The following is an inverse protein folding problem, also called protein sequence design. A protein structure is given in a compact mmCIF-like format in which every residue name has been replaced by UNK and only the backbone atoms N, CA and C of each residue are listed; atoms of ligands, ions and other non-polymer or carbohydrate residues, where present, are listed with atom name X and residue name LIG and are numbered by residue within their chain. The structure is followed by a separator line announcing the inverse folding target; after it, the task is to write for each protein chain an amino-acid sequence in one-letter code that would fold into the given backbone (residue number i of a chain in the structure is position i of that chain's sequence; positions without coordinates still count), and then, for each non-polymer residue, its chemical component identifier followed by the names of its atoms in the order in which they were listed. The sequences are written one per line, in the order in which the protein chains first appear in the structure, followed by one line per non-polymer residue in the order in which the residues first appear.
data_IF_442002443180
#
_entry.id   IF_442002443180
#
_cell.length_a   1.000
_cell.length_b   1.000
_cell.length_c   1.000
_cell.angle_alpha   90.00
_cell.angle_beta   90.00
_cell.angle_gamma   90.00
#
_symmetry.space_group_name_H-M   'P 1'
#
loop_
_entity.id
_entity.type
_entity.pdbx_description
1 polymer ?
#
# COMPACT_ATOMS: atom_id res chain seq x y z
N UNK A 1 17.60 -14.10 5.04
CA UNK A 1 17.11 -13.58 4.20
C UNK A 1 15.86 -12.55 4.04
N UNK A 2 15.72 -12.25 4.43
CA UNK A 2 14.40 -11.65 4.35
C UNK A 2 13.44 -11.17 3.06
N UNK A 3 12.74 -11.01 3.20
CA UNK A 3 11.31 -11.03 3.21
C UNK A 3 11.27 -10.01 3.23
N UNK A 4 11.65 -9.18 2.21
CA UNK A 4 11.12 -8.17 1.74
C UNK A 4 9.64 -8.88 0.64
N UNK A 5 9.35 -10.01 0.21
CA UNK A 5 8.34 -10.36 -0.46
C UNK A 5 7.14 -10.60 0.29
N UNK A 6 6.97 -9.43 1.94
CA UNK A 6 5.97 -9.45 2.47
C UNK A 6 5.70 -7.83 2.06
N UNK A 7 6.35 -7.36 0.74
CA UNK A 7 5.40 -6.10 0.56
C UNK A 7 5.79 -5.97 -0.69
N UNK A 8 4.60 -5.91 -1.45
CA UNK A 8 4.86 -5.54 -3.50
C UNK A 8 5.22 -4.17 -3.47
N UNK A 9 5.84 -4.10 -4.59
CA UNK A 9 6.18 -3.02 -5.01
C UNK A 9 4.94 -2.33 -6.24
N UNK A 10 4.82 -1.15 -6.00
CA UNK A 10 3.90 -0.11 -6.72
C UNK A 10 4.73 0.91 -7.25
N UNK A 11 5.20 0.67 -8.66
CA UNK A 11 5.64 1.89 -8.80
C UNK A 11 4.26 3.58 -9.73
N UNK A 12 4.72 4.72 -9.84
CA UNK A 12 4.34 6.07 -9.82
C UNK A 12 3.17 5.15 -10.72
N UNK A 13 3.66 5.19 -11.80
CA UNK A 13 2.89 5.13 -13.07
C UNK A 13 1.42 3.90 -12.84
N UNK A 14 1.61 2.37 -11.79
CA UNK A 14 1.09 2.11 -11.32
C UNK A 14 -0.24 2.72 -10.64
N UNK A 15 0.08 3.22 -9.71
CA UNK A 15 -1.11 3.81 -8.61
C UNK A 15 -1.37 5.34 -9.07
N UNK A 16 -0.88 6.32 -9.87
CA UNK A 16 -1.25 7.43 -10.27
C UNK A 16 -0.47 8.27 -9.30
N UNK A 17 0.13 7.93 -8.35
CA UNK A 17 0.76 8.85 -7.16
C UNK A 17 2.15 9.42 -7.82
N UNK A 18 2.43 10.08 -7.39
CA UNK A 18 3.66 11.03 -7.83
C UNK A 18 5.07 10.04 -6.79
N UNK A 19 4.93 9.13 -6.42
CA UNK A 19 6.29 8.60 -5.89
C UNK A 19 5.95 6.98 -5.95
N UNK A 20 6.61 6.22 -6.02
CA UNK A 20 6.69 4.89 -5.62
C UNK A 20 6.17 4.52 -3.81
N UNK A 21 5.43 3.36 -4.09
CA UNK A 21 5.45 2.74 -2.53
C UNK A 21 5.23 1.06 -2.27
N UNK A 22 5.04 0.24 -1.54
CA UNK A 22 5.19 -0.97 -1.52
C UNK A 22 4.19 -0.96 -0.57
N UNK A 23 3.38 -2.34 -0.59
CA UNK A 23 2.04 -2.78 -0.29
C UNK A 23 2.06 -3.96 0.51
N UNK A 24 1.82 -3.90 1.86
CA UNK A 24 2.12 -5.19 2.47
C UNK A 24 0.87 -6.17 2.34
N UNK A 25 1.66 -7.41 2.30
CA UNK A 25 0.85 -8.47 1.75
C UNK A 25 1.47 -9.59 2.14
N UNK A 26 0.50 -11.07 1.84
CA UNK A 26 1.13 -12.17 2.71
C UNK A 26 0.85 -12.68 4.07
N UNK A 27 0.57 -11.79 4.49
CA UNK A 27 -0.17 -11.86 5.85
C UNK A 27 1.33 -11.76 6.98
N UNK A 28 2.06 -10.81 6.10
CA UNK A 28 3.04 -10.54 7.64
C UNK A 28 2.94 -10.07 8.73
N UNK A 29 2.12 -9.45 8.87
CA UNK A 29 1.29 -8.87 10.27
C UNK A 29 1.32 -9.79 11.04
N UNK A 30 0.02 -11.47 10.39
CA UNK A 30 -0.16 -12.30 11.46
C UNK A 30 0.88 -13.28 12.01
N UNK A 31 2.11 -13.04 11.46
CA UNK A 31 3.52 -13.61 11.47
C UNK A 31 4.22 -13.11 12.30
N UNK A 32 3.66 -12.26 13.18
CA UNK A 32 4.58 -11.59 13.93
C UNK A 32 5.23 -10.74 13.99
N UNK A 33 5.17 -9.92 12.75
CA UNK A 33 5.96 -8.36 12.10
C UNK A 33 5.39 -7.53 12.25
N UNK A 34 5.73 -6.69 11.90
CA UNK A 34 4.50 -4.92 12.10
C UNK A 34 3.13 -4.79 11.99
N UNK A 35 3.32 -3.92 12.52
CA UNK A 35 1.36 -3.83 12.48
C UNK A 35 1.42 -3.79 10.85
N UNK A 36 0.17 -3.42 10.03
CA UNK A 36 -0.12 -3.44 8.84
C UNK A 36 -0.01 -2.27 8.20
N UNK A 37 0.73 -1.88 7.20
CA UNK A 37 1.39 -0.08 6.73
C UNK A 37 1.65 -0.68 4.92
N UNK A 38 2.02 0.71 4.60
CA UNK A 38 2.57 1.09 3.51
C UNK A 38 3.57 1.68 3.75
N UNK A 39 5.32 1.47 2.66
CA UNK A 39 6.13 1.98 3.09
C UNK A 39 6.13 2.99 1.63
N UNK A 40 6.81 4.04 1.95
CA UNK A 40 6.52 5.20 0.99
C UNK A 40 7.97 5.56 0.71
N UNK A 41 8.21 5.68 -0.80
CA UNK A 41 9.50 6.05 -0.87
C UNK A 41 9.80 7.65 -0.73
N UNK A 42 11.28 8.51 -0.19
CA UNK A 42 10.73 9.67 0.29
C UNK A 42 11.48 10.71 -1.05
N UNK A 43 11.98 10.19 -2.44
CA UNK A 43 12.30 10.90 -3.53
C UNK A 43 11.30 10.38 -4.62
N UNK A 44 11.40 11.30 -5.99
CA UNK A 44 10.89 11.42 -7.07
C UNK A 44 11.69 10.35 -8.24
N UNK A 45 12.74 9.67 -7.55
CA UNK A 45 13.05 8.40 -8.38
C UNK A 45 12.55 7.78 -9.09
N UNK A 46 11.86 7.36 -10.21
CA UNK A 46 11.41 6.26 -10.91
C UNK A 46 12.17 5.11 -10.72
N UNK A 47 12.89 4.73 -10.44
CA UNK A 47 13.37 3.35 -10.23
C UNK A 47 13.22 3.04 -8.11
N UNK A 48 12.09 1.73 -7.72
CA UNK A 48 12.37 1.86 -6.70
C UNK A 48 13.38 1.43 -5.69
N UNK A 49 13.60 2.68 -4.73
CA UNK A 49 15.01 2.92 -4.19
C UNK A 49 14.28 2.22 -2.29
N UNK A 50 14.67 1.28 -1.76
CA UNK A 50 14.47 1.21 -0.28
C UNK A 50 14.94 2.33 0.91
N UNK A 51 15.48 3.31 0.29
CA UNK A 51 16.07 4.30 1.06
C UNK A 51 16.05 5.85 0.30
N UNK A 52 15.63 7.01 0.80
CA UNK A 52 14.92 7.21 2.24
C UNK A 52 13.39 6.69 1.79
N UNK A 53 12.83 5.98 2.72
CA UNK A 53 11.84 5.69 3.34
C UNK A 53 11.02 5.80 4.24
N UNK A 54 9.45 6.38 4.52
CA UNK A 54 8.84 6.35 5.56
C UNK A 54 7.44 5.34 5.48
N UNK A 55 6.81 5.14 6.49
CA UNK A 55 5.79 4.33 6.34
C UNK A 55 4.50 4.82 6.49
N UNK A 56 3.46 4.50 6.99
CA UNK A 56 2.07 4.54 6.92
C UNK A 56 1.29 4.24 7.28
N UNK A 57 0.52 4.21 8.55
CA UNK A 57 -0.59 3.20 8.48
C UNK A 57 -1.53 3.17 7.25
N UNK A 58 -2.59 2.35 7.23
CA UNK A 58 -3.54 1.74 6.13
C UNK A 58 -5.04 3.22 6.14
N UNK A 59 -4.77 3.99 7.76
CA UNK A 59 -5.71 5.18 7.43
C UNK A 59 -4.69 6.52 6.67
N UNK A 60 -3.57 5.97 6.07
CA UNK A 60 -2.81 7.35 5.79
C UNK A 60 -2.26 8.49 6.56
N UNK A 61 -2.01 7.83 8.17
CA UNK A 61 -1.37 8.26 8.85
C UNK A 61 0.57 7.92 8.97
N UNK A 62 1.32 9.03 9.09
CA UNK A 62 2.56 8.86 8.98
C UNK A 62 3.38 7.90 9.92
N UNK A 63 4.01 7.12 10.44
CA UNK A 63 4.15 6.12 11.54
C UNK A 63 5.38 7.10 12.18
N UNK A 64 5.25 7.77 13.36
CA UNK A 64 6.15 9.05 13.01
C UNK A 64 7.98 8.81 13.61
N UNK A 65 7.84 7.54 14.14
CA UNK A 65 9.54 6.72 14.29
C UNK A 65 10.07 6.31 12.76
N UNK A 66 9.16 6.19 11.53
CA UNK A 66 9.98 5.89 10.83
C UNK A 66 10.23 6.82 9.72
N UNK A 67 9.99 8.15 10.23
CA UNK A 67 9.95 9.26 8.98
C UNK A 67 10.98 10.27 9.25
N UNK A 68 12.14 10.63 8.97
CA UNK A 68 13.26 11.77 8.93
C UNK A 68 12.95 12.73 8.40
N UNK A 69 11.94 13.61 8.56
CA UNK A 69 12.23 14.94 7.68
C UNK A 69 13.49 15.79 7.09
N UNK A 70 14.70 15.45 7.35
CA UNK A 70 16.08 15.87 6.75
C UNK A 70 15.63 15.03 5.76
N UNK A 71 15.37 13.73 5.55
CA UNK A 71 16.13 12.83 3.91
C UNK A 71 14.95 12.98 3.39
N UNK A 72 13.46 13.46 3.53
CA UNK A 72 12.48 13.78 2.84
C UNK A 72 12.75 14.90 1.53
N UNK A 73 12.66 14.37 0.34
CA UNK A 73 12.88 15.11 -0.89
C UNK A 73 11.89 15.23 -1.49
N UNK A 74 10.42 14.90 -1.03
CA UNK A 74 9.26 14.88 -1.31
C UNK A 74 7.96 15.93 -0.64
N UNK A 75 7.46 16.91 -1.49
CA UNK A 75 6.74 18.00 -1.05
C UNK A 75 5.46 17.23 0.18
N UNK A 76 5.19 18.32 1.25
CA UNK A 76 3.97 17.54 1.75
C UNK A 76 2.69 17.42 0.90
N UNK A 77 2.45 18.39 -0.09
CA UNK A 77 1.17 18.22 -1.25
C UNK A 77 1.57 16.57 -1.42
N UNK A 78 2.56 16.34 -1.82
CA UNK A 78 2.72 14.72 -2.39
C UNK A 78 2.13 13.76 -2.01
N UNK A 79 3.60 13.86 -0.54
CA UNK A 79 2.80 13.46 0.63
C UNK A 79 1.20 12.91 1.06
N UNK A 80 0.90 14.27 1.16
CA UNK A 80 -1.47 14.37 1.28
C UNK A 80 -1.85 13.73 0.18
N UNK A 81 -1.13 13.22 -0.95
CA UNK A 81 -1.67 12.81 -1.93
C UNK A 81 -1.68 11.18 -1.68
N UNK A 82 -0.53 10.71 -1.41
CA UNK A 82 -0.48 9.59 -1.01
C UNK A 82 -1.13 8.83 0.44
N UNK A 83 -1.24 10.28 1.25
CA UNK A 83 -2.14 9.40 2.26
C UNK A 83 -3.87 9.38 2.04
N UNK A 84 -3.78 10.84 1.11
CA UNK A 84 -5.55 10.44 0.77
C UNK A 84 -5.76 8.98 -0.49
N UNK A 85 -4.80 8.29 -0.99
CA UNK A 85 -4.61 6.99 -1.83
C UNK A 85 -4.85 6.04 -0.54
N UNK A 86 -4.17 6.22 0.25
CA UNK A 86 -3.95 5.05 1.34
C UNK A 86 -4.97 4.74 2.33
N UNK A 87 -5.93 6.47 2.44
CA UNK A 87 -7.08 6.13 3.13
C UNK A 87 -7.98 5.98 2.33
N UNK A 88 -8.37 6.18 1.11
CA UNK A 88 -9.11 5.78 0.20
C UNK A 88 -9.47 4.40 -0.74
N UNK A 89 -8.32 3.76 -0.11
CA UNK A 89 -8.18 2.29 -0.83
C UNK A 89 -7.69 1.50 0.84
N UNK A 90 -8.21 1.82 2.13
CA UNK A 90 -7.70 1.34 3.16
C UNK A 90 -8.56 0.02 3.54
N UNK A 91 -9.41 0.06 3.04
CA UNK A 91 -10.24 -1.79 3.47
C UNK A 91 -9.47 -2.60 1.95
N UNK A 92 -9.35 -2.18 1.02
CA UNK A 92 -8.41 -2.88 -0.04
C UNK A 92 -7.43 -3.49 0.32
N UNK A 93 -6.69 -2.28 1.28
CA UNK A 93 -5.41 -2.74 1.41
C UNK A 93 -4.92 -3.74 2.79
N UNK A 94 -5.91 -3.37 3.07
CA UNK A 94 -6.56 -4.27 4.71
C UNK A 94 -6.80 -5.71 4.06
N UNK A 95 -7.62 -6.11 3.45
CA UNK A 95 -7.68 -7.43 2.72
C UNK A 95 -6.24 -7.97 2.07
N UNK A 96 -5.76 -7.20 1.38
CA UNK A 96 -4.49 -7.76 0.54
C UNK A 96 -3.71 -7.96 1.93
N UNK A 97 -3.34 -7.24 2.96
CA UNK A 97 -2.41 -7.61 3.53
C UNK A 97 -2.68 -9.00 4.41
N UNK A 98 -3.75 -9.06 4.79
CA UNK A 98 -4.28 -10.06 5.32
C UNK A 98 -4.80 -11.49 4.56
N UNK A 99 -4.28 -11.73 2.99
CA UNK A 99 -4.29 -12.15 2.09
C UNK A 99 -5.79 -12.50 1.79
N UNK A 100 -6.63 -12.01 1.94
CA UNK A 100 -8.07 -12.05 1.35
C UNK A 100 -8.52 -11.78 0.15
N UNK A 101 -7.86 -11.17 -0.53
CA UNK A 101 -7.35 -11.08 -1.79
C UNK A 101 -5.90 -10.75 -2.49
N UNK A 102 -5.60 -11.05 -3.33
CA UNK A 102 -4.16 -11.14 -3.73
C UNK A 102 -4.31 -10.07 -4.71
N UNK A 103 -2.83 -9.30 -4.62
CA UNK A 103 -2.34 -8.06 -5.53
C UNK A 103 -2.92 -7.82 -6.57
N UNK A 104 -3.11 -8.82 -7.84
CA UNK A 104 -3.51 -8.86 -9.37
C UNK A 104 -5.45 -8.88 -9.04
N UNK A 105 -5.78 -8.89 -7.43
CA UNK A 105 -7.40 -8.20 -7.85
C UNK A 105 -7.44 -6.83 -7.13
N UNK A 106 -6.00 -6.55 -6.31
CA UNK A 106 -5.93 -5.08 -5.66
C UNK A 106 -5.61 -4.20 -7.00
N UNK A 107 -5.24 -4.87 -7.92
CA UNK A 107 -4.54 -4.05 -8.74
C UNK A 107 -5.87 -3.47 -9.93
N UNK A 108 -6.82 -4.48 -9.23
CA UNK A 108 -8.32 -3.85 -10.75
C UNK A 108 -9.12 -3.13 -10.09
N UNK A 109 -9.28 -3.17 -8.25
CA UNK A 109 -10.47 -2.54 -8.00
C UNK A 109 -9.80 -1.28 -7.30
N UNK A 110 -8.00 -1.01 -6.70
CA UNK A 110 -7.65 -0.22 -6.93
C UNK A 110 -7.69 1.10 -7.53
N UNK A 111 -8.05 2.22 -7.20
CA UNK A 111 -8.22 3.43 -8.22
C UNK A 111 -7.18 4.65 -7.89
N UNK A 112 -6.76 4.59 -9.51
CA UNK A 112 -5.71 5.34 -10.11
C UNK A 112 -6.21 6.98 -9.72
N UNK A 113 -6.35 7.06 -8.54
CA UNK A 113 -7.12 9.09 -8.48
C UNK A 113 -8.97 8.97 -9.01
N UNK A 114 -9.60 7.33 -9.53
CA UNK A 114 -11.10 8.02 -9.67
C UNK A 114 -11.20 7.29 -8.26
N UNK A 115 -12.18 6.70 -9.04
CA UNK A 115 -13.54 5.68 -8.21
C UNK A 115 -13.39 4.56 -7.13
N UNK A 116 -12.98 4.61 -6.39
CA UNK A 116 -13.49 3.85 -5.09
C UNK A 116 -14.30 2.40 -5.56
N UNK A 117 -13.63 1.31 -5.40
CA UNK A 117 -14.22 0.21 -4.99
C UNK A 117 -15.01 0.41 -3.69
N UNK A 118 -16.34 -0.11 -3.21
CA UNK A 118 -17.18 -0.11 -2.09
C UNK A 118 -16.84 -1.30 -1.58
N UNK A 119 -17.07 -0.93 -0.40
CA UNK A 119 -17.00 -2.16 0.63
C UNK A 119 -17.83 -3.42 0.28
N UNK A 120 -18.60 -3.36 -0.55
CA UNK A 120 -19.54 -4.43 -0.83
C UNK A 120 -18.70 -4.95 -1.92
N UNK A 121 -18.18 -3.71 -2.91
CA UNK A 121 -17.32 -5.13 -4.11
C UNK A 121 -16.28 -5.38 -3.86
N UNK A 122 -15.75 -4.92 -2.62
CA UNK A 122 -14.76 -5.84 -2.05
C UNK A 122 -14.96 -6.99 -1.46
N UNK A 123 -15.93 -7.35 -0.90
CA UNK A 123 -16.43 -8.39 0.12
C UNK A 123 -16.96 -9.84 -0.91
N UNK A 124 -17.63 -9.12 -1.96
CA UNK A 124 -17.92 -10.12 -3.07
C UNK A 124 -16.76 -10.50 -3.85
N UNK A 125 -15.45 -9.97 -4.06
CA UNK A 125 -14.41 -10.12 -4.86
C UNK A 125 -13.51 -11.08 -3.42
N UNK A 126 -13.77 -10.89 -2.20
CA UNK A 126 -13.36 -12.24 -1.23
C UNK A 126 -14.07 -13.41 -1.24
N UNK A 127 -15.19 -13.21 -2.08
CA UNK A 127 -15.79 -14.29 -1.94
C UNK A 127 -15.32 -14.93 -3.02
N UNK A 128 -15.15 -14.28 -4.07
CA UNK A 128 -14.74 -15.23 -5.33
C UNK A 128 -13.38 -15.76 -5.37
N UNK A 129 -12.16 -14.68 -4.84
CA UNK A 129 -11.47 -15.44 -4.39
C UNK A 129 -11.52 -16.66 -3.24
N UNK A 130 -12.17 -16.74 -2.19
CA UNK A 130 -12.40 -17.72 -1.82
C UNK A 130 -12.98 -19.24 -2.50
N UNK A 131 -13.80 -18.74 -3.53
CA UNK A 131 -14.06 -19.68 -4.35
C UNK A 131 -13.16 -20.78 -5.53
N UNK A 132 -12.20 -19.87 -5.23
CA UNK A 132 -11.29 -19.91 -6.49
C UNK A 132 -10.09 -20.68 -5.68
N UNK A 133 -9.58 -20.68 -4.80
CA UNK A 133 -8.54 -21.30 -3.71
C UNK A 133 -9.08 -22.74 -3.31
N UNK A 134 -10.66 -22.71 -2.94
CA UNK A 134 -10.80 -24.16 -2.33
C UNK A 134 -11.21 -25.57 -3.26
#
# INVERSE_FOLDING_TARGET
MERIYEMANRRKRQTGLPINIWIDENGWCKLGGHAKRIKVQMNYGEKMQNQPFCCMDLYGNIIEDTFDEKECEVSTKDLRQVSNYVLNNSYALDKVADEEIFMEDYDEISIKGGKLASEEEIDNLIKEVDARVK
#
